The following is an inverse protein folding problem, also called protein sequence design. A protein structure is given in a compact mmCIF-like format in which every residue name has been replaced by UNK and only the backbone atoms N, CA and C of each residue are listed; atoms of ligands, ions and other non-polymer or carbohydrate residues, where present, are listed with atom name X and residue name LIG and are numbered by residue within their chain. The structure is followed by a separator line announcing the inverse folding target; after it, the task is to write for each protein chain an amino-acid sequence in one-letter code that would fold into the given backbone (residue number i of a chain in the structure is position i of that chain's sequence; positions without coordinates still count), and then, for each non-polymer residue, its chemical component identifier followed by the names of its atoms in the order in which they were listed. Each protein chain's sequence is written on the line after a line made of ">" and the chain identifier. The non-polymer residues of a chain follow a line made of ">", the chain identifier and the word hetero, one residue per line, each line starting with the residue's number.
data_IF_784534077467
#
_entry.id   IF_784534077467
#
_cell.length_a   1.000
_cell.length_b   1.000
_cell.length_c   1.000
_cell.angle_alpha   90.00
_cell.angle_beta   90.00
_cell.angle_gamma   90.00
#
_symmetry.space_group_name_H-M   'P 1'
#
loop_
_entity.id
_entity.type
_entity.pdbx_description
1 polymer ?
#
# COMPACT_ATOMS: atom_id res chain seq x y z
N UNK A 1 14.74 29.18 44.40
CA UNK A 1 14.04 28.32 43.76
C UNK A 1 14.03 28.99 42.24
N UNK A 2 14.69 28.49 41.35
CA UNK A 2 15.09 28.88 40.16
C UNK A 2 14.39 27.63 39.09
N UNK A 3 13.31 28.09 38.36
CA UNK A 3 13.03 26.88 37.20
C UNK A 3 13.86 27.86 36.03
N UNK A 4 14.39 26.72 35.19
CA UNK A 4 15.40 26.96 34.05
C UNK A 4 14.49 26.38 33.33
N UNK A 5 13.97 27.86 32.18
CA UNK A 5 13.25 27.39 31.29
C UNK A 5 14.32 27.11 29.99
N UNK A 6 13.79 25.36 29.69
CA UNK A 6 15.07 24.78 28.50
C UNK A 6 13.79 25.33 27.20
N UNK A 7 14.00 26.57 26.83
CA UNK A 7 13.72 26.77 25.69
C UNK A 7 14.83 25.94 24.21
N UNK A 8 14.21 24.30 24.31
CA UNK A 8 14.81 24.16 22.48
C UNK A 8 14.37 24.94 21.46
N UNK A 9 15.28 25.87 21.26
CA UNK A 9 15.08 26.53 19.46
C UNK A 9 15.59 25.27 19.02
N UNK A 10 14.00 24.86 17.64
CA UNK A 10 14.51 24.17 16.63
C UNK A 10 15.10 24.68 15.75
N UNK A 11 15.99 25.51 15.21
CA UNK A 11 16.88 25.71 14.06
C UNK A 11 16.08 25.01 13.27
N UNK A 12 15.48 25.57 12.15
CA UNK A 12 14.40 25.16 11.26
C UNK A 12 15.97 25.67 9.91
N UNK A 13 16.60 25.07 9.78
CA UNK A 13 17.74 24.92 8.62
C UNK A 13 16.37 24.97 7.54
N UNK A 14 16.45 25.89 6.74
CA UNK A 14 16.14 26.01 5.22
C UNK A 14 16.87 25.53 4.06
N UNK A 15 16.55 24.21 3.96
CA UNK A 15 16.69 23.63 3.28
C UNK A 15 15.38 23.64 2.13
N UNK A 16 16.03 24.28 1.18
CA UNK A 16 14.68 24.09 -0.07
C UNK A 16 13.44 23.05 0.17
N UNK A 17 12.83 23.09 0.71
CA UNK A 17 11.78 21.90 0.72
C UNK A 17 11.00 21.89 -0.64
N UNK A 18 11.91 21.14 -1.89
CA UNK A 18 11.14 20.66 -2.57
C UNK A 18 10.08 19.74 -2.44
N UNK A 19 8.64 20.32 -2.86
CA UNK A 19 7.87 19.43 -2.42
C UNK A 19 7.44 18.12 -3.80
N UNK A 20 7.80 17.50 -3.44
CA UNK A 20 8.09 15.92 -4.33
C UNK A 20 6.90 14.99 -3.50
N UNK A 21 5.56 14.77 -4.65
CA UNK A 21 4.60 13.88 -4.54
C UNK A 21 5.42 12.86 -5.73
N UNK A 22 4.90 11.08 -5.01
CA UNK A 22 5.78 9.75 -6.02
C UNK A 22 4.45 9.14 -6.22
N UNK A 23 4.33 9.19 -7.37
CA UNK A 23 2.79 8.02 -7.72
C UNK A 23 3.89 6.88 -7.96
N UNK A 24 2.91 5.85 -7.28
CA UNK A 24 3.27 4.40 -7.31
C UNK A 24 1.93 3.71 -8.15
N UNK A 25 2.23 2.26 -8.79
CA UNK A 25 1.60 0.85 -9.08
C UNK A 25 2.70 -0.35 -8.82
N UNK A 26 1.68 -1.22 -8.27
CA UNK A 26 2.60 -2.58 -7.90
C UNK A 26 2.17 -3.27 -8.99
N UNK A 27 3.21 -3.32 -9.91
CA UNK A 27 4.03 -4.36 -11.16
C UNK A 27 3.24 -5.93 -10.42
N UNK A 28 3.49 -6.38 -9.15
CA UNK A 28 2.22 -7.44 -9.06
C UNK A 28 1.08 -7.50 -9.14
N UNK A 29 0.53 -6.23 -8.93
CA UNK A 29 -1.42 -6.30 -8.78
C UNK A 29 -1.93 -6.43 -10.25
N UNK A 30 -0.77 -5.35 -11.13
CA UNK A 30 -1.05 -5.10 -12.70
C UNK A 30 -1.02 -6.61 -12.97
N UNK A 31 0.24 -7.53 -13.09
CA UNK A 31 0.47 -8.77 -13.61
C UNK A 31 -1.06 -9.43 -12.97
N UNK A 32 -1.65 -9.22 -12.09
CA UNK A 32 -2.50 -9.72 -11.44
C UNK A 32 -4.49 -9.90 -12.51
N UNK A 33 -3.42 -8.74 -12.99
CA UNK A 33 -5.16 -7.90 -13.47
C UNK A 33 -5.80 -7.42 -12.23
N UNK A 34 -5.11 -6.38 -11.37
CA UNK A 34 -5.61 -5.46 -10.70
C UNK A 34 -4.97 -4.60 -10.92
N UNK A 35 -5.63 -2.89 -11.56
CA UNK A 35 -5.58 -1.80 -11.56
C UNK A 35 -5.55 -1.28 -9.86
N UNK A 36 -3.91 -0.48 -10.11
CA UNK A 36 -3.70 0.06 -8.68
C UNK A 36 -2.37 1.47 -9.12
N UNK A 37 -2.91 2.13 -7.76
CA UNK A 37 -2.73 3.14 -7.77
C UNK A 37 -1.94 3.76 -6.08
N UNK A 38 -0.88 4.15 -6.15
CA UNK A 38 -0.49 4.74 -4.60
C UNK A 38 0.11 5.93 -4.96
N UNK A 39 -0.05 7.19 -3.82
CA UNK A 39 0.70 7.92 -3.17
C UNK A 39 1.75 8.04 -2.10
N UNK A 40 2.69 8.37 -2.68
CA UNK A 40 3.76 8.91 -1.56
C UNK A 40 4.14 9.86 -1.52
N UNK A 41 3.97 10.63 0.04
CA UNK A 41 5.04 11.71 0.39
C UNK A 41 5.62 12.27 1.54
N UNK A 42 7.14 12.58 1.29
CA UNK A 42 7.87 12.87 2.09
C UNK A 42 7.65 13.40 3.20
N UNK A 43 7.14 13.79 3.92
CA UNK A 43 6.71 14.97 4.85
C UNK A 43 7.83 15.25 6.10
N UNK A 44 9.36 14.60 6.29
CA UNK A 44 10.31 14.81 7.00
C UNK A 44 11.41 13.85 6.10
N UNK A 45 12.82 14.33 6.76
CA UNK A 45 14.19 13.95 6.09
C UNK A 45 14.27 12.45 6.27
N UNK A 46 13.45 11.69 6.94
CA UNK A 46 13.56 10.16 7.24
C UNK A 46 11.91 9.43 6.57
N UNK A 47 11.11 10.57 6.57
CA UNK A 47 10.18 9.56 7.08
C UNK A 47 8.92 9.88 6.01
N UNK A 48 7.87 8.67 4.84
CA UNK A 48 7.06 9.33 4.40
C UNK A 48 5.38 8.64 4.59
N UNK A 49 4.84 9.01 3.84
CA UNK A 49 3.40 8.42 4.24
C UNK A 49 2.84 8.29 2.59
N UNK A 50 2.15 6.89 2.45
CA UNK A 50 1.88 6.28 1.58
C UNK A 50 0.15 5.84 1.44
N UNK A 51 -0.37 6.29 0.79
CA UNK A 51 -1.53 5.71 0.33
C UNK A 51 -1.62 5.45 -0.58
N UNK A 52 -2.31 3.90 -0.58
CA UNK A 52 -2.47 2.89 -2.30
C UNK A 52 -4.10 2.69 -2.35
N UNK A 53 -4.28 2.40 -3.17
CA UNK A 53 -5.92 1.82 -3.90
C UNK A 53 -5.78 0.96 -4.67
N UNK A 54 -6.38 -0.32 -4.92
CA UNK A 54 -7.07 -0.92 -5.92
C UNK A 54 -8.26 -1.20 -6.28
N UNK A 55 -8.55 -1.28 -7.56
CA UNK A 55 -9.74 -1.93 -8.24
C UNK A 55 -10.45 -2.60 -9.23
N UNK A 56 -10.58 -4.16 -9.14
CA UNK A 56 -10.54 -5.16 -10.17
C UNK A 56 -12.38 -5.32 -10.10
N UNK A 57 -12.81 -4.97 -11.02
CA UNK A 57 -14.12 -6.10 -11.22
C UNK A 57 -14.77 -7.24 -12.29
N UNK A 58 -13.81 -8.12 -13.03
CA UNK A 58 -13.98 -8.70 -13.56
C UNK A 58 -14.64 -10.16 -13.39
N UNK A 59 -15.81 -10.07 -14.49
CA UNK A 59 -16.99 -10.96 -14.54
C UNK A 59 -17.62 -11.63 -15.48
N UNK A 60 -17.07 -13.00 -15.73
CA UNK A 60 -18.06 -13.69 -16.70
C UNK A 60 -18.96 -14.47 -16.34
N UNK A 61 -19.98 -14.13 -16.53
CA UNK A 61 -21.46 -14.77 -15.36
C UNK A 61 -21.68 -16.06 -16.33
N UNK A 62 -21.63 -16.12 -17.48
CA UNK A 62 -21.55 -17.52 -17.86
C UNK A 62 -20.18 -18.10 -18.03
N UNK A 63 -19.62 -18.50 -17.35
CA UNK A 63 -18.08 -18.77 -17.05
C UNK A 63 -18.13 -19.26 -15.42
N UNK A 64 -19.33 -18.70 -14.57
CA UNK A 64 -18.86 -18.32 -13.38
C UNK A 64 -17.89 -18.15 -13.34
N UNK A 65 -16.93 -16.41 -13.57
CA UNK A 65 -15.59 -16.07 -12.85
C UNK A 65 -15.56 -15.08 -13.04
N UNK A 66 -15.24 -14.98 -11.46
CA UNK A 66 -15.72 -13.57 -10.64
C UNK A 66 -13.89 -13.19 -10.10
N UNK A 67 -13.09 -11.95 -10.59
CA UNK A 67 -12.22 -11.61 -10.03
C UNK A 67 -12.33 -10.37 -9.37
N UNK A 68 -13.22 -10.08 -8.40
CA UNK A 68 -13.53 -8.88 -8.04
C UNK A 68 -12.30 -8.40 -6.55
N UNK A 69 -11.56 -7.29 -6.66
CA UNK A 69 -11.56 -6.63 -5.36
C UNK A 69 -11.52 -5.46 -5.40
N UNK A 70 -11.83 -4.92 -4.33
CA UNK A 70 -11.74 -2.93 -3.95
C UNK A 70 -10.97 -3.46 -2.75
N UNK A 71 -10.71 -2.58 -2.30
CA UNK A 71 -9.70 -1.73 -0.89
C UNK A 71 -8.48 -0.75 -1.16
N UNK A 72 -7.64 -0.67 -0.36
CA UNK A 72 -6.67 0.34 -0.35
C UNK A 72 -5.61 0.28 1.33
N UNK A 73 -4.78 1.29 1.87
CA UNK A 73 -3.76 0.69 2.69
C UNK A 73 -3.20 2.13 2.53
N UNK A 74 -3.04 2.58 3.95
CA UNK A 74 -2.20 3.12 4.36
C UNK A 74 -0.64 2.53 4.93
N UNK A 75 0.09 3.45 4.80
CA UNK A 75 1.70 2.86 5.24
C UNK A 75 2.75 4.22 5.67
N UNK A 76 3.01 3.88 6.94
CA UNK A 76 4.06 4.88 7.23
C UNK A 76 5.48 4.46 7.18
N UNK A 77 6.33 5.12 6.44
CA UNK A 77 7.88 4.93 5.73
C UNK A 77 8.73 5.69 7.07
N UNK A 78 10.05 4.31 7.51
CA UNK A 78 10.94 5.33 8.27
C UNK A 78 12.07 4.65 6.98
N UNK A 79 13.33 6.01 6.30
CA UNK A 79 14.00 5.25 5.87
C UNK A 79 15.45 5.07 6.35
N UNK A 80 16.30 4.31 6.09
CA UNK A 80 17.45 3.81 6.87
C UNK A 80 18.76 4.15 6.27
N UNK A 81 19.57 4.46 6.78
CA UNK A 81 21.16 4.77 6.32
C UNK A 81 21.32 6.09 6.96
N UNK A 82 22.70 6.49 6.49
CA UNK A 82 23.37 7.58 7.26
C UNK A 82 23.25 8.32 6.23
N UNK A 83 23.10 8.42 5.05
CA UNK A 83 22.50 9.54 3.77
C UNK A 83 21.24 9.30 2.78
N UNK A 84 20.47 9.33 4.00
CA UNK A 84 18.73 8.87 3.72
C UNK A 84 18.59 10.53 3.41
N UNK A 85 18.05 10.85 1.87
CA UNK A 85 16.69 11.33 1.76
C UNK A 85 15.65 11.04 1.45
N UNK A 86 14.27 11.07 2.19
CA UNK A 86 13.09 10.72 1.87
C UNK A 86 12.26 11.35 0.66
N UNK A 87 12.92 12.38 0.98
CA UNK A 87 12.78 13.18 -0.62
C UNK A 87 12.69 12.74 -2.03
N UNK A 88 13.83 11.32 -1.76
CA UNK A 88 14.26 10.90 -3.21
C UNK A 88 13.52 9.66 -3.25
N UNK A 89 12.86 8.79 -2.09
CA UNK A 89 12.43 7.60 -1.78
C UNK A 89 13.24 6.54 -2.33
N UNK A 90 14.80 7.01 -1.79
CA UNK A 90 15.81 5.78 -1.85
C UNK A 90 16.38 5.12 -1.03
N UNK A 91 16.74 4.10 -0.67
CA UNK A 91 17.51 2.95 0.08
C UNK A 91 16.61 1.84 0.76
N UNK A 92 17.06 1.57 1.88
CA UNK A 92 16.03 0.43 2.59
C UNK A 92 15.41 1.31 3.47
N UNK A 93 14.23 1.17 3.46
CA UNK A 93 13.04 1.26 4.17
C UNK A 93 12.06 0.23 5.10
N UNK A 94 11.42 0.42 6.49
CA UNK A 94 10.85 -0.32 7.24
C UNK A 94 9.12 0.61 7.36
N UNK A 95 8.39 0.11 7.57
CA UNK A 95 7.11 0.64 7.64
C UNK A 95 6.15 0.13 8.67
N UNK A 96 4.99 0.48 8.89
CA UNK A 96 3.93 0.20 9.54
C UNK A 96 2.97 0.32 8.58
N UNK A 97 1.47 -0.75 8.61
CA UNK A 97 0.62 -0.26 7.88
C UNK A 97 -0.15 -0.56 8.32
N UNK A 98 -1.35 -0.26 7.69
CA UNK A 98 -2.82 -0.44 7.74
C UNK A 98 -3.74 -0.53 6.58
N UNK A 99 -4.32 -1.85 6.22
CA UNK A 99 -5.10 -1.89 4.72
C UNK A 99 -6.63 -2.26 4.79
N UNK A 100 -7.82 -2.19 4.37
CA UNK A 100 -9.20 -2.72 3.96
C UNK A 100 -9.39 -3.03 2.91
N UNK A 101 -9.75 -4.01 2.89
CA UNK A 101 -10.62 -4.80 1.13
C UNK A 101 -11.15 -5.15 1.33
N UNK A 102 -12.63 -5.64 0.40
CA UNK A 102 -13.43 -6.90 0.01
C UNK A 102 -12.54 -7.41 -1.62
N UNK A 103 -13.59 -8.28 -1.40
CA UNK A 103 -13.17 -10.05 -2.70
C UNK A 103 -14.62 -10.22 -2.99
N UNK A 104 -14.77 -11.05 -4.16
CA UNK A 104 -15.02 -11.74 -4.45
C UNK A 104 -14.53 -12.70 -5.53
N UNK A 105 -13.69 -14.20 -5.55
CA UNK A 105 -13.11 -14.95 -6.29
C UNK A 105 -13.72 -15.95 -6.52
N UNK A 106 -14.13 -16.20 -7.42
CA UNK A 106 -14.96 -18.04 -8.42
C UNK A 106 -13.93 -17.87 -9.36
N UNK A 107 -13.63 -18.87 -9.55
CA UNK A 107 -12.80 -19.98 -10.81
C UNK A 107 -13.39 -20.94 -11.15
N UNK A 108 -14.72 -20.79 -11.74
CA UNK A 108 -15.46 -22.42 -12.21
C UNK A 108 -15.65 -23.10 -11.05
N UNK A 109 -16.95 -22.81 -10.21
CA UNK A 109 -17.34 -23.67 -9.03
C UNK A 109 -17.36 -23.15 -7.45
N UNK A 110 -16.45 -23.42 -6.27
CA UNK A 110 -16.51 -22.58 -5.06
C UNK A 110 -15.84 -21.28 -5.49
N UNK A 111 -16.35 -20.46 -4.92
CA UNK A 111 -16.27 -18.92 -4.93
C UNK A 111 -15.96 -18.39 -3.30
N UNK A 112 -15.39 -17.20 -3.15
CA UNK A 112 -14.55 -17.21 -1.66
C UNK A 112 -15.46 -15.52 -1.64
N UNK A 113 -16.43 -14.99 -1.13
CA UNK A 113 -16.78 -13.40 -0.93
C UNK A 113 -16.58 -13.32 0.85
N UNK A 114 -16.06 -12.23 0.87
CA UNK A 114 -15.88 -11.05 2.19
C UNK A 114 -16.15 -9.78 1.46
N UNK A 115 -17.00 -9.07 2.45
CA UNK A 115 -17.67 -7.54 2.22
C UNK A 115 -16.44 -7.10 2.75
N UNK A 116 -15.53 -7.42 3.57
CA UNK A 116 -14.50 -6.74 4.51
C UNK A 116 -13.86 -7.86 5.58
N UNK A 117 -12.68 -7.22 5.23
CA UNK A 117 -10.97 -7.65 5.83
C UNK A 117 -10.03 -6.72 5.66
N UNK A 118 -9.54 -7.25 7.05
CA UNK A 118 -8.55 -5.68 7.12
C UNK A 118 -7.06 -6.36 7.02
N UNK A 119 -6.65 -5.84 7.11
CA UNK A 119 -4.90 -5.91 7.49
C UNK A 119 -4.04 -4.67 8.37
N UNK A 120 -3.28 -5.47 9.40
CA UNK A 120 -2.10 -4.20 9.69
C UNK A 120 -0.73 -5.49 10.07
N UNK A 121 0.35 -4.57 10.02
CA UNK A 121 1.47 -5.01 10.09
C UNK A 121 2.50 -4.11 9.66
N UNK A 122 3.86 -4.84 9.45
CA UNK A 122 5.26 -4.01 9.17
C UNK A 122 5.65 -4.65 8.04
N UNK A 123 6.41 -3.57 7.38
CA UNK A 123 7.00 -3.80 6.33
C UNK A 123 8.70 -3.88 6.17
N UNK A 124 9.17 -4.20 5.38
CA UNK A 124 10.92 -3.94 5.04
C UNK A 124 10.71 -3.83 3.38
N UNK A 125 11.26 -3.21 3.15
CA UNK A 125 11.90 -2.46 1.51
C UNK A 125 13.05 -2.15 1.23
N UNK A 126 13.59 -2.26 -0.38
CA UNK A 126 14.48 -1.41 -0.87
C UNK A 126 13.94 -0.64 -2.07
N UNK A 127 14.07 0.92 -1.99
CA UNK A 127 13.97 1.40 -3.23
C UNK A 127 15.23 1.73 -4.35
N UNK A 128 15.07 0.97 -5.32
CA UNK A 128 16.09 1.34 -6.21
C UNK A 128 15.73 2.56 -7.46
N UNK A 129 16.81 3.63 -7.60
CA UNK A 129 16.87 4.45 -8.63
C UNK A 129 17.16 3.46 -10.33
N UNK A 130 16.02 3.70 -11.03
CA UNK A 130 16.35 2.91 -12.15
C UNK A 130 16.16 4.05 -13.48
N UNK A 131 16.06 5.73 -13.55
CA UNK A 131 16.09 6.22 -13.64
C UNK A 131 16.02 7.82 -13.08
N UNK A 132 16.00 8.61 -14.21
CA UNK A 132 15.93 10.37 -13.63
C UNK A 132 14.89 10.35 -12.69
N UNK A 133 13.96 9.82 -12.75
CA UNK A 133 12.21 10.75 -12.61
C UNK A 133 11.04 8.56 -12.05
N UNK A 134 12.66 7.97 -11.84
CA UNK A 134 11.77 6.54 -11.42
C UNK A 134 12.34 5.72 -10.68
N UNK A 135 11.81 5.21 -9.94
CA UNK A 135 12.25 4.29 -9.15
C UNK A 135 11.69 2.99 -8.90
N UNK A 136 12.07 1.69 -8.61
CA UNK A 136 11.68 0.53 -8.71
C UNK A 136 11.87 0.04 -6.61
N UNK A 137 10.61 0.28 -6.19
CA UNK A 137 10.00 -0.20 -4.53
C UNK A 137 10.00 -1.38 -4.62
N UNK A 138 10.95 -2.64 -3.95
CA UNK A 138 10.72 -3.87 -3.60
C UNK A 138 10.53 -3.65 -2.24
N UNK A 139 9.29 -4.70 -1.60
CA UNK A 139 9.31 -4.94 -0.42
C UNK A 139 8.31 -5.95 -0.12
N UNK A 140 8.61 -6.68 1.28
CA UNK A 140 7.67 -7.46 1.96
C UNK A 140 7.18 -6.96 3.12
N UNK A 141 5.37 -7.28 3.33
CA UNK A 141 5.55 -7.14 4.70
C UNK A 141 4.60 -8.60 5.47
N UNK A 142 4.97 -8.26 6.64
CA UNK A 142 4.40 -9.41 7.70
C UNK A 142 3.24 -8.92 8.72
N UNK A 143 2.31 -9.79 9.03
CA UNK A 143 1.35 -8.72 9.90
C UNK A 143 0.09 -9.84 10.11
N UNK A 144 -0.98 -9.22 10.43
CA UNK A 144 -2.18 -10.08 10.80
C UNK A 144 -3.30 -9.75 9.51
N UNK A 145 -4.11 -10.51 9.02
CA UNK A 145 -4.98 -10.68 8.50
C UNK A 145 -6.39 -10.98 9.31
N UNK A 146 -7.68 -10.11 9.03
CA UNK A 146 -8.37 -10.74 9.96
C UNK A 146 -9.83 -10.02 8.98
N UNK A 147 -11.06 -10.41 9.58
CA UNK A 147 -12.34 -10.68 8.69
C UNK A 147 -13.03 -12.08 8.56
N UNK A 148 -13.97 -11.50 8.05
CA UNK A 148 -15.17 -13.00 7.77
C UNK A 148 -15.31 -13.14 6.43
N UNK A 149 -15.33 -13.95 5.81
CA UNK A 149 -15.68 -14.76 4.48
C UNK A 149 -16.65 -15.56 4.47
N UNK A 150 -17.26 -15.53 3.08
CA UNK A 150 -18.53 -16.44 2.81
C UNK A 150 -17.79 -17.27 2.04
N UNK A 151 -17.92 -18.45 1.94
CA UNK A 151 -17.79 -19.58 0.69
C UNK A 151 -19.07 -19.90 0.41
N UNK A 152 -19.03 -19.97 -1.02
CA UNK A 152 -20.52 -20.48 -1.85
C UNK A 152 -19.93 -21.14 -3.01
N UNK A 153 -20.96 -22.28 -3.46
CA UNK A 153 -20.85 -23.00 -4.79
C UNK A 153 -22.36 -22.85 -5.56
N UNK A 154 -21.23 -22.87 -6.96
CA UNK A 154 -22.92 -22.86 -8.08
C UNK A 154 -23.51 -24.16 -8.47
N UNK A 155 -24.39 -24.65 -7.65
CA UNK A 155 -25.24 -26.03 -8.20
C UNK A 155 -26.43 -25.55 -9.14
N UNK A 156 -26.61 -26.11 -9.98
CA UNK A 156 -28.28 -25.86 -10.94
C UNK A 156 -28.68 -24.98 -11.32
N UNK A 157 -27.64 -23.40 -11.67
CA UNK A 157 -28.05 -22.29 -11.92
C UNK A 157 -28.46 -21.05 -10.38
N UNK A 158 -28.22 -21.73 -9.41
CA UNK A 158 -28.45 -21.67 -7.83
C UNK A 158 -26.98 -21.13 -7.18
N UNK A 159 -26.64 -20.23 -6.23
CA UNK A 159 -25.87 -20.05 -5.49
C UNK A 159 -26.14 -20.38 -4.40
N UNK A 160 -25.14 -21.54 -3.73
CA UNK A 160 -25.58 -22.52 -2.38
C UNK A 160 -24.68 -22.07 -1.55
N UNK A 161 -24.72 -21.11 -0.28
CA UNK A 161 -24.63 -20.67 0.28
C UNK A 161 -23.36 -21.98 1.15
N UNK A 162 -22.39 -22.38 1.32
CA UNK A 162 -22.04 -23.07 2.26
C UNK A 162 -21.31 -23.21 3.64
N UNK A 163 -20.91 -21.99 3.77
CA UNK A 163 -20.43 -21.48 5.10
C UNK A 163 -20.30 -20.09 5.37
N UNK A 164 -20.00 -19.53 6.42
CA UNK A 164 -19.00 -18.69 6.66
C UNK A 164 -18.60 -18.66 7.99
N UNK A 165 -16.85 -18.38 7.70
CA UNK A 165 -15.52 -18.31 8.01
C UNK A 165 -15.16 -17.56 8.65
N UNK A 166 -14.69 -17.55 9.42
CA UNK A 166 -13.30 -16.53 10.08
C UNK A 166 -11.94 -16.59 9.75
N UNK A 167 -11.77 -15.13 9.02
CA UNK A 167 -10.25 -15.16 8.55
C UNK A 167 -9.47 -14.64 10.00
N UNK A 168 -8.44 -15.63 10.93
CA UNK A 168 -7.20 -15.26 11.35
C UNK A 168 -5.91 -15.68 11.17
N UNK A 169 -5.55 -15.08 9.96
CA UNK A 169 -4.37 -15.32 9.63
C UNK A 169 -2.96 -14.43 10.05
N UNK A 170 -1.81 -14.97 10.35
CA UNK A 170 -0.72 -14.18 10.55
C UNK A 170 0.65 -15.07 9.71
N UNK A 171 1.15 -13.67 9.18
CA UNK A 171 2.18 -14.43 8.15
C UNK A 171 2.60 -13.12 6.72
N UNK A 172 2.95 -13.64 5.74
CA UNK A 172 2.91 -12.51 4.48
C UNK A 172 1.60 -12.28 4.27
N UNK A 173 1.24 -10.67 4.69
CA UNK A 173 0.36 -10.14 4.18
C UNK A 173 0.67 -9.80 2.59
N UNK A 174 1.65 -9.16 2.10
CA UNK A 174 1.71 -8.42 1.03
C UNK A 174 3.44 -8.42 0.44
N UNK A 175 3.35 -8.77 -0.61
CA UNK A 175 4.39 -8.45 -1.52
C UNK A 175 4.33 -7.07 -2.22
N UNK A 176 5.56 -6.70 -2.66
CA UNK A 176 5.18 -5.33 -3.29
C UNK A 176 6.47 -4.90 -4.52
N UNK A 177 6.07 -5.41 -5.24
CA UNK A 177 7.19 -4.44 -7.06
C UNK A 177 6.45 -3.12 -7.28
N UNK A 178 7.12 -2.28 -7.00
CA UNK A 178 6.42 -0.98 -7.31
C UNK A 178 7.02 -0.22 -8.50
N UNK A 179 6.72 0.74 -9.18
CA UNK A 179 7.47 1.23 -9.72
C UNK A 179 6.63 2.82 -9.06
N UNK A 180 7.79 3.74 -9.22
CA UNK A 180 7.68 4.70 -8.71
C UNK A 180 8.00 5.87 -9.64
N UNK A 181 7.55 6.52 -9.69
CA UNK A 181 7.36 8.14 -10.47
C UNK A 181 7.03 9.37 -9.82
N UNK A 182 8.40 9.58 -9.41
CA UNK A 182 9.00 11.27 -8.45
C UNK A 182 8.63 12.09 -9.73
N UNK A 183 7.37 13.09 -9.06
CA UNK A 183 6.89 14.29 -9.80
C UNK A 183 6.99 15.69 -8.65
N UNK A 184 7.81 16.27 -9.35
CA UNK A 184 8.21 17.89 -8.41
C UNK A 184 7.17 18.92 -8.65
N UNK A 185 6.54 19.09 -7.47
CA UNK A 185 5.38 19.99 -7.51
C UNK A 185 6.19 21.28 -8.30
N UNK A 186 6.33 21.77 -9.13
CA UNK A 186 6.57 23.14 -9.22
C UNK A 186 6.91 24.32 -8.15
N UNK A 187 8.14 24.35 -7.56
CA UNK A 187 7.33 26.09 -7.00
C UNK A 187 7.01 27.50 -7.25
N UNK A 188 5.80 27.41 -7.17
CA UNK A 188 5.54 28.81 -7.38
C UNK A 188 6.21 29.66 -6.94
N UNK A 189 6.89 30.63 -8.18
CA UNK A 189 7.78 31.39 -8.21
C UNK A 189 6.80 32.98 -7.38
N UNK A 190 7.45 33.36 -6.31
CA UNK A 190 7.44 34.62 -5.73
C UNK A 190 8.14 35.80 -6.58
N UNK A 191 6.82 36.37 -7.53
CA UNK A 191 7.60 37.58 -8.12
C UNK A 191 7.60 39.05 -6.86
#
# INVERSE_FOLDING_TARGET
>A
MVMASLATRAQTTNMGHHDMVHLTTNLLYDAALVPNVGVEYAFAPRWSAKAHGMYAWWSDDSRHRYWRVAGGSVELRRWLGSKVNAFLLKGHHVGVYAGAYKYDFELGGTGNMADFNYSVGVSYGYSAPIGRRLSLDMGLSVGYIGGEYTKYDHEDGCYVWLADMRRNYVGVTRAEVSLVWHIELGRKGGR
#
